data_IF_526366089364
#
_entry.id   IF_526366089364
#
_cell.length_a   1.000
_cell.length_b   1.000
_cell.length_c   1.000
_cell.angle_alpha   90.00
_cell.angle_beta   90.00
_cell.angle_gamma   90.00
#
_symmetry.space_group_name_H-M   'P 1'
#
loop_
_entity.id
_entity.type
_entity.pdbx_description
1 polymer ?
#
# COMPACT_ATOMS: atom_id res chain seq x y z
N UNK A 1 17.66 -6.29 2.55
CA UNK A 1 18.07 -5.78 4.02
C UNK A 1 16.70 -4.60 4.74
N UNK A 2 16.92 -3.70 3.84
CA UNK A 2 15.62 -2.43 4.02
C UNK A 2 14.49 -2.93 3.70
N UNK A 3 14.34 -3.24 2.30
CA UNK A 3 12.79 -3.94 1.88
C UNK A 3 12.09 -4.74 2.20
N UNK A 4 12.86 -5.77 2.87
CA UNK A 4 12.24 -7.08 3.48
C UNK A 4 11.87 -6.44 5.09
N UNK A 5 11.91 -5.17 5.32
CA UNK A 5 11.73 -4.70 7.04
C UNK A 5 10.37 -3.77 6.32
N UNK A 6 10.57 -2.82 5.59
CA UNK A 6 9.75 -1.98 5.01
C UNK A 6 8.41 -3.03 4.53
N UNK A 7 8.59 -4.34 4.33
CA UNK A 7 7.50 -5.21 3.62
C UNK A 7 6.69 -5.80 4.64
N UNK A 8 7.87 -6.24 5.38
CA UNK A 8 6.95 -7.27 6.94
C UNK A 8 6.13 -6.01 7.75
N UNK A 9 6.53 -4.47 7.77
CA UNK A 9 5.75 -3.46 8.10
C UNK A 9 4.72 -3.60 7.66
N UNK A 10 4.61 -3.27 6.61
CA UNK A 10 3.33 -2.69 5.33
C UNK A 10 2.39 -4.26 5.70
N UNK A 11 2.76 -5.52 6.24
CA UNK A 11 1.93 -7.07 5.85
C UNK A 11 1.16 -6.82 7.08
N UNK A 12 2.21 -6.64 8.17
CA UNK A 12 1.14 -6.54 9.78
C UNK A 12 0.60 -5.06 9.98
N UNK A 13 0.94 -4.37 9.26
CA UNK A 13 -0.19 -3.39 9.47
C UNK A 13 -2.29 -3.53 8.66
N UNK A 14 -1.52 -4.47 7.30
CA UNK A 14 -2.77 -4.75 6.61
C UNK A 14 -3.81 -5.99 7.45
N UNK A 15 -2.53 -6.77 8.07
CA UNK A 15 -3.01 -7.86 8.64
C UNK A 15 -3.83 -7.58 10.05
N UNK A 16 -3.43 -6.75 10.66
CA UNK A 16 -4.25 -5.57 11.69
C UNK A 16 -5.56 -5.13 11.17
N UNK A 17 -6.15 -5.13 10.04
CA UNK A 17 -7.51 -4.42 9.22
C UNK A 17 -6.76 -2.81 9.60
N UNK A 18 -6.19 -2.14 9.98
CA UNK A 18 -5.58 -0.72 9.84
C UNK A 18 -5.42 -0.79 8.77
N UNK A 19 -5.50 -0.69 7.07
CA UNK A 19 -5.04 -0.25 6.11
C UNK A 19 -3.63 1.13 6.77
N UNK A 20 -2.62 1.07 5.75
CA UNK A 20 -1.59 2.04 5.87
C UNK A 20 -1.71 3.45 5.58
N UNK A 21 -2.86 4.00 5.66
CA UNK A 21 -3.46 5.47 6.03
C UNK A 21 -3.16 5.79 6.98
N UNK A 22 -3.47 5.27 8.13
CA UNK A 22 -3.16 5.76 10.01
C UNK A 22 -1.57 5.55 9.92
N UNK A 23 -0.37 4.58 9.71
CA UNK A 23 0.81 4.75 9.65
C UNK A 23 1.25 4.92 8.71
N UNK A 24 0.85 5.32 7.64
CA UNK A 24 2.24 6.44 6.71
C UNK A 24 2.96 6.88 6.66
N UNK A 25 2.29 8.37 7.72
CA UNK A 25 2.99 9.12 8.03
C UNK A 25 4.86 8.41 8.96
N UNK A 26 3.84 7.46 9.64
CA UNK A 26 5.16 6.65 10.67
C UNK A 26 5.95 6.08 9.74
N UNK A 27 5.81 5.29 8.67
CA UNK A 27 6.75 4.61 7.39
C UNK A 27 7.11 5.72 6.73
N UNK A 28 7.04 7.21 6.64
CA UNK A 28 7.56 8.19 5.81
C UNK A 28 8.48 8.42 6.57
N UNK A 29 8.78 8.52 7.54
CA UNK A 29 10.15 8.84 8.79
C UNK A 29 10.91 7.94 8.41
N UNK A 30 11.12 7.02 7.90
CA UNK A 30 12.48 5.81 7.29
C UNK A 30 12.17 5.39 6.02
N UNK A 31 11.22 5.59 5.11
CA UNK A 31 11.66 5.13 4.10
C UNK A 31 10.58 6.06 3.26
N UNK A 32 10.96 6.27 2.07
CA UNK A 32 10.43 7.44 0.98
C UNK A 32 8.98 6.76 0.12
N UNK A 33 7.84 8.14 0.12
CA UNK A 33 6.72 7.97 -0.19
C UNK A 33 6.70 6.30 -1.83
N UNK A 34 7.89 6.55 -2.57
CA UNK A 34 7.48 5.81 -3.73
C UNK A 34 7.70 4.42 -3.32
N UNK A 35 9.17 3.91 -2.37
CA UNK A 35 9.26 2.66 -1.81
C UNK A 35 7.82 2.15 -1.12
N UNK A 36 7.28 2.76 0.16
CA UNK A 36 5.90 2.43 0.26
C UNK A 36 4.89 1.76 -0.70
N UNK A 37 4.63 2.58 -1.48
CA UNK A 37 3.57 2.80 -2.31
C UNK A 37 4.06 1.45 -3.21
N UNK A 38 4.94 1.57 -3.90
CA UNK A 38 5.59 0.16 -4.77
C UNK A 38 5.55 -1.34 -4.05
N UNK A 39 6.02 -1.10 -2.26
CA UNK A 39 5.86 -2.02 -2.14
C UNK A 39 3.98 -2.53 -1.41
N UNK A 40 3.18 -1.97 -1.67
CA UNK A 40 2.09 -1.85 -1.20
C UNK A 40 1.12 -2.35 -2.52
N UNK A 41 1.46 -1.95 -3.83
CA UNK A 41 1.08 -2.41 -4.97
C UNK A 41 1.75 -3.79 -5.78
N UNK A 42 2.98 -4.27 -4.98
CA UNK A 42 3.86 -5.15 -4.89
C UNK A 42 2.48 -6.83 -3.99
N UNK A 43 3.00 -6.41 -3.39
CA UNK A 43 1.82 -7.34 -2.38
C UNK A 43 0.55 -7.74 -3.16
N UNK A 44 0.09 -6.37 -3.57
CA UNK A 44 -1.92 -6.35 -4.21
C UNK A 44 -1.47 -7.29 -5.67
N UNK A 45 -0.33 -7.66 -6.11
CA UNK A 45 -0.26 -8.13 -7.23
C UNK A 45 0.37 -9.30 -7.01
N UNK A 46 1.19 -9.78 -5.64
CA UNK A 46 1.29 -11.00 -5.93
C UNK A 46 -0.12 -11.71 -5.07
N UNK A 47 -1.40 -11.12 -4.79
CA UNK A 47 -2.32 -11.17 -4.31
C UNK A 47 -2.88 -11.24 -2.62
N UNK A 48 -1.57 -11.22 -1.89
CA UNK A 48 -1.58 -10.95 -0.38
C UNK A 48 -2.19 -9.88 -0.09
N UNK A 49 -2.53 -8.58 -0.91
CA UNK A 49 -3.67 -7.55 -0.49
C UNK A 49 -4.92 -7.69 -1.31
N UNK A 50 -6.00 -7.79 -0.91
CA UNK A 50 -7.39 -7.12 -1.77
C UNK A 50 -8.09 -5.88 -1.56
N UNK A 51 -8.76 -5.71 -2.78
CA UNK A 51 -9.83 -4.66 -2.40
C UNK A 51 -10.74 -4.78 -1.36
N UNK A 52 -10.98 -4.40 0.12
CA UNK A 52 -11.99 -4.39 0.47
C UNK A 52 -13.44 -4.22 -0.20
N UNK A 53 -14.05 -5.08 -0.18
CA UNK A 53 -15.56 -4.95 -0.69
C UNK A 53 -16.43 -4.19 0.08
N UNK A 54 -15.94 -3.46 0.81
CA UNK A 54 -17.26 -2.91 1.88
C UNK A 54 -16.63 -1.48 1.58
N UNK A 55 -15.78 -0.91 1.04
CA UNK A 55 -14.76 0.16 0.52
C UNK A 55 -14.90 0.73 -0.75
N UNK A 56 -15.08 -0.22 -1.45
CA UNK A 56 -15.06 0.31 -3.07
C UNK A 56 -14.54 -0.58 -3.89
N UNK A 57 -14.48 -0.61 -5.07
CA UNK A 57 -13.63 -0.60 -6.36
C UNK A 57 -11.82 -0.48 -6.00
N UNK A 58 -11.27 -1.82 -5.79
CA UNK A 58 -9.64 -1.52 -5.81
C UNK A 58 -8.61 -1.45 -6.94
N UNK A 59 -9.99 -1.06 -8.48
CA UNK A 59 -9.01 -0.05 -9.01
C UNK A 59 -9.01 1.66 -9.07
N UNK A 60 -9.40 1.90 -7.68
CA UNK A 60 -9.53 3.00 -7.37
C UNK A 60 -8.02 3.53 -6.36
N UNK A 61 -7.66 2.11 -6.26
CA UNK A 61 -6.32 2.15 -4.79
C UNK A 61 -5.18 2.63 -5.38
N UNK A 62 -4.63 2.33 -6.87
CA UNK A 62 -3.67 3.18 -7.71
C UNK A 62 -4.23 3.14 -9.14
N UNK A 63 -4.79 4.44 -8.68
CA UNK A 63 -5.69 5.55 -10.04
C UNK A 63 -4.85 6.16 -11.26
N UNK A 64 -3.11 6.13 -11.24
CA UNK A 64 -2.33 6.69 -12.15
C UNK A 64 -1.00 7.09 -11.72
N UNK A 65 -0.25 5.48 -12.01
CA UNK A 65 1.13 5.34 -12.54
C UNK A 65 1.51 5.66 -14.02
N UNK A 66 2.04 6.98 -14.74
CA UNK A 66 2.20 7.61 -15.91
C UNK A 66 4.11 7.08 -15.43
N UNK A 67 5.00 6.65 -16.82
CA UNK A 67 6.04 5.69 -16.61
C UNK A 67 6.69 7.16 -15.99
N UNK A 68 6.42 8.24 -16.20
CA UNK A 68 7.31 9.77 -16.23
C UNK A 68 6.66 10.14 -14.46
N UNK A 69 5.97 9.92 -13.84
CA UNK A 69 5.49 10.36 -12.57
C UNK A 69 5.70 9.87 -11.62
N UNK A 70 6.60 10.60 -10.56
CA UNK A 70 7.47 10.31 -9.14
C UNK A 70 6.19 10.88 -8.46
N UNK A 71 5.04 11.27 -8.71
CA UNK A 71 3.85 12.17 -7.98
C UNK A 71 2.66 11.05 -8.36
N UNK A 72 2.80 10.58 -7.17
CA UNK A 72 1.41 9.33 -7.56
C UNK A 72 0.08 10.28 -7.48
N UNK A 73 -0.58 10.01 -8.33
CA UNK A 73 -1.38 11.55 -8.20
C UNK A 73 -2.69 10.98 -7.22
N UNK A 74 -2.93 9.43 -7.15
CA UNK A 74 -4.15 9.48 -5.96
C UNK A 74 -4.02 7.78 -5.80
N UNK A 75 -3.55 7.95 -3.83
CA UNK A 75 -3.16 6.33 -3.46
C UNK A 75 -3.77 6.13 -2.23
N UNK A 76 -4.80 5.34 -2.27
CA UNK A 76 -5.87 4.84 -1.58
C UNK A 76 -5.63 3.39 -0.82
N UNK A 77 -4.38 3.67 -0.36
CA UNK A 77 -4.05 2.01 0.83
C UNK A 77 -5.05 1.55 1.86
N UNK A 78 -6.34 2.49 2.23
CA UNK A 78 -7.60 2.25 2.98
C UNK A 78 -8.44 1.27 2.24
N UNK A 79 -8.45 1.40 1.15
CA UNK A 79 -9.27 0.07 0.50
C UNK A 79 -9.18 -0.72 0.05
N UNK A 80 -7.77 -1.60 0.40
CA UNK A 80 -6.85 -2.55 0.37
C UNK A 80 -7.05 -3.27 1.94
N UNK A 81 -7.23 -4.54 2.21
CA UNK A 81 -7.03 -5.35 3.10
C UNK A 81 -6.37 -6.42 2.84
N UNK A 82 -5.75 -6.81 4.33
CA UNK A 82 -4.82 -8.43 4.23
C UNK A 82 -6.17 -9.63 3.21
N UNK A 83 -5.21 -10.25 2.66
CA UNK A 83 -6.11 -11.40 1.39
C UNK A 83 -5.83 -12.42 2.86
N UNK A 84 -6.46 -13.17 3.58
CA UNK A 84 -6.46 -14.52 4.85
C UNK A 84 -7.04 -15.86 4.29
#
# INVERSE_FOLDING_TARGET
MAEDILRDRIVTIYKSGEGINGKIAELKTAFPDGEIIQNVEELYEEGLLEVDSEKGSGKDAFLNRGESDQEVTEFWPENLKYKG
#
